data_IF_275714005213
#
_entry.id   IF_275714005213
#
_cell.length_a   1.000
_cell.length_b   1.000
_cell.length_c   1.000
_cell.angle_alpha   90.00
_cell.angle_beta   90.00
_cell.angle_gamma   90.00
#
_symmetry.space_group_name_H-M   'P 1'
#
loop_
_entity.id
_entity.type
_entity.pdbx_description
1 polymer ?
#
# COMPACT_ATOMS: atom_id res chain seq x y z
N UNK A 1 -23.43 2.74 25.03
CA UNK A 1 -24.00 3.11 23.75
C UNK A 1 -23.07 3.73 22.66
N UNK A 2 -22.00 3.31 21.89
CA UNK A 2 -21.66 4.28 21.34
C UNK A 2 -22.11 5.33 19.82
N UNK A 3 -22.50 6.22 20.24
CA UNK A 3 -23.27 6.87 18.69
C UNK A 3 -21.94 7.20 17.82
N UNK A 4 -22.63 6.69 16.68
CA UNK A 4 -21.62 6.36 15.51
C UNK A 4 -21.76 7.99 14.98
N UNK A 5 -20.75 8.63 15.22
CA UNK A 5 -21.13 10.16 14.48
C UNK A 5 -21.15 9.73 12.68
N UNK A 6 -22.07 10.01 12.11
CA UNK A 6 -22.27 10.45 10.93
C UNK A 6 -20.87 11.02 10.03
N UNK A 7 -19.85 10.78 9.48
CA UNK A 7 -19.24 11.15 8.92
C UNK A 7 -20.05 11.88 7.31
N UNK A 8 -20.08 13.48 7.21
CA UNK A 8 -20.69 13.93 6.51
C UNK A 8 -19.40 14.63 5.31
N UNK A 9 -19.89 14.35 4.42
CA UNK A 9 -19.25 14.03 3.52
C UNK A 9 -18.52 15.68 2.42
N UNK A 10 -18.32 16.51 2.86
CA UNK A 10 -18.29 17.97 2.32
C UNK A 10 -17.08 17.62 1.44
N UNK A 11 -18.59 18.61 0.32
CA UNK A 11 -17.19 19.14 -0.92
C UNK A 11 -16.82 20.54 -0.80
N UNK A 12 -15.70 20.38 -1.60
CA UNK A 12 -15.25 22.09 -1.14
C UNK A 12 -15.33 22.66 -2.81
N UNK A 13 -16.24 23.72 -2.81
CA UNK A 13 -16.49 24.28 -4.04
C UNK A 13 -15.63 26.31 -3.40
N UNK A 14 -14.65 26.20 -4.37
CA UNK A 14 -14.34 27.47 -4.46
C UNK A 14 -13.52 27.99 -3.04
N UNK A 15 -14.58 28.26 -1.99
CA UNK A 15 -14.33 28.44 -0.85
C UNK A 15 -15.30 27.85 0.60
N UNK A 16 -16.40 27.10 -0.03
CA UNK A 16 -17.87 27.20 0.87
C UNK A 16 -17.90 25.24 0.86
N UNK A 17 -17.95 25.08 2.24
CA UNK A 17 -18.39 23.50 2.79
C UNK A 17 -19.08 23.29 2.74
N UNK A 18 -20.00 22.98 1.33
CA UNK A 18 -21.74 22.99 0.93
C UNK A 18 -21.81 21.42 1.28
N UNK A 19 -22.63 21.20 2.35
CA UNK A 19 -23.04 19.41 2.58
C UNK A 19 -23.06 18.59 0.99
N UNK A 20 -22.55 17.75 0.68
CA UNK A 20 -22.98 17.33 -1.03
C UNK A 20 -24.41 16.78 -1.04
N UNK A 21 -25.64 16.50 -0.02
CA UNK A 21 -26.90 16.69 -0.66
C UNK A 21 -27.10 18.02 -0.89
N UNK A 22 -26.94 19.44 0.17
CA UNK A 22 -27.55 20.14 -0.87
C UNK A 22 -26.88 20.33 -1.98
N UNK A 23 -25.95 20.47 -3.00
CA UNK A 23 -25.04 20.22 -3.91
C UNK A 23 -25.70 19.12 -4.85
N UNK A 24 -26.29 17.77 -4.36
CA UNK A 24 -27.11 17.25 -5.26
C UNK A 24 -28.49 17.77 -5.40
N UNK A 25 -29.11 18.20 -4.25
CA UNK A 25 -30.50 18.77 -4.74
C UNK A 25 -30.81 19.54 -5.23
N UNK A 26 -29.55 20.76 -5.47
CA UNK A 26 -29.79 21.84 -6.03
C UNK A 26 -29.21 21.30 -7.10
N UNK A 27 -28.79 20.77 -7.96
CA UNK A 27 -28.47 20.17 -9.86
C UNK A 27 -29.95 19.43 -9.79
N UNK A 28 -30.40 18.35 -9.23
CA UNK A 28 -31.84 17.86 -9.33
C UNK A 28 -32.66 19.04 -9.81
N UNK A 29 -32.81 19.84 -8.92
CA UNK A 29 -33.74 20.84 -9.24
C UNK A 29 -33.75 21.94 -10.44
N UNK A 30 -32.20 22.35 -10.70
CA UNK A 30 -31.85 22.77 -11.88
C UNK A 30 -32.43 21.73 -13.09
N UNK A 31 -31.94 20.84 -12.92
CA UNK A 31 -32.01 19.74 -14.08
C UNK A 31 -33.68 19.79 -14.40
N UNK A 32 -34.28 19.64 -13.48
CA UNK A 32 -35.72 19.85 -13.45
C UNK A 32 -36.25 20.75 -14.05
N UNK A 33 -36.02 22.12 -13.66
CA UNK A 33 -36.08 23.07 -13.88
C UNK A 33 -36.14 23.20 -15.75
N UNK A 34 -34.68 22.81 -16.30
CA UNK A 34 -34.40 22.85 -17.77
C UNK A 34 -35.62 21.99 -18.17
N UNK A 35 -35.80 20.93 -17.86
CA UNK A 35 -36.74 19.92 -18.46
C UNK A 35 -37.79 20.53 -18.96
N UNK A 36 -38.62 21.41 -17.61
CA UNK A 36 -39.84 22.04 -17.50
C UNK A 36 -39.81 23.30 -18.70
N UNK A 37 -38.61 24.00 -18.71
CA UNK A 37 -38.58 25.21 -19.42
C UNK A 37 -38.64 24.50 -21.01
N UNK A 38 -38.07 23.41 -21.01
CA UNK A 38 -38.47 22.77 -22.48
C UNK A 38 -39.39 22.36 -23.48
N UNK A 39 -39.91 21.57 -22.26
CA UNK A 39 -40.92 20.85 -22.28
C UNK A 39 -42.00 21.49 -22.67
N UNK A 40 -42.17 22.89 -21.97
CA UNK A 40 -43.79 23.47 -21.56
C UNK A 40 -43.39 24.99 -22.22
N UNK A 41 -42.29 26.05 -22.29
CA UNK A 41 -41.59 27.05 -22.92
C UNK A 41 -41.21 26.64 -24.36
N UNK A 42 -41.05 25.73 -24.56
CA UNK A 42 -40.57 25.80 -26.08
C UNK A 42 -41.49 24.58 -27.03
N UNK A 43 -41.99 23.80 -26.31
CA UNK A 43 -43.11 22.64 -26.77
C UNK A 43 -42.29 21.21 -27.50
N UNK A 44 -41.23 21.35 -26.44
CA UNK A 44 -40.12 20.32 -27.28
C UNK A 44 -40.79 18.46 -26.89
N UNK A 45 -40.81 17.82 -27.88
CA UNK A 45 -41.62 16.69 -27.46
C UNK A 45 -40.51 15.61 -26.46
N UNK A 46 -41.42 15.02 -25.04
CA UNK A 46 -40.62 14.55 -23.79
C UNK A 46 -39.66 12.99 -24.59
N UNK A 47 -39.64 12.51 -25.47
CA UNK A 47 -38.80 11.43 -26.32
C UNK A 47 -37.43 12.33 -27.06
N UNK A 48 -37.69 13.59 -27.12
CA UNK A 48 -36.54 13.98 -27.82
C UNK A 48 -35.77 14.96 -26.49
N UNK A 49 -36.14 15.48 -25.76
CA UNK A 49 -35.50 15.72 -24.46
C UNK A 49 -34.55 14.36 -23.65
N UNK A 50 -35.86 13.17 -23.64
CA UNK A 50 -34.94 11.95 -23.07
C UNK A 50 -33.47 11.91 -23.79
N UNK A 51 -33.80 11.30 -24.97
CA UNK A 51 -32.98 11.02 -26.22
C UNK A 51 -31.60 11.31 -25.92
N UNK A 52 -31.83 13.35 -26.48
CA UNK A 52 -30.90 14.23 -26.38
C UNK A 52 -30.08 14.00 -24.64
N UNK A 53 -31.01 14.58 -23.85
CA UNK A 53 -30.20 13.98 -22.39
C UNK A 53 -29.38 12.69 -22.54
N UNK A 54 -29.77 11.98 -22.87
CA UNK A 54 -28.65 10.69 -22.82
C UNK A 54 -27.98 10.66 -24.03
N UNK A 55 -27.86 11.50 -24.66
CA UNK A 55 -26.62 11.68 -26.10
C UNK A 55 -25.55 12.29 -25.65
N UNK A 56 -26.38 13.60 -24.96
CA UNK A 56 -25.30 14.57 -24.88
C UNK A 56 -24.21 14.01 -23.29
N UNK A 57 -24.69 13.27 -22.08
CA UNK A 57 -24.42 12.76 -21.38
C UNK A 57 -23.42 11.45 -21.95
N UNK A 58 -23.62 10.75 -23.20
CA UNK A 58 -22.48 9.61 -23.59
C UNK A 58 -21.79 10.65 -24.20
N UNK A 59 -21.61 11.92 -24.97
CA UNK A 59 -20.68 12.97 -25.16
C UNK A 59 -19.83 13.04 -24.49
N UNK A 60 -20.24 13.73 -23.12
CA UNK A 60 -19.54 13.99 -21.88
C UNK A 60 -18.93 12.86 -21.38
N UNK A 61 -19.33 11.76 -21.79
CA UNK A 61 -18.94 10.91 -20.88
C UNK A 61 -17.10 10.32 -22.01
N UNK A 62 -17.32 10.24 -23.06
CA UNK A 62 -16.64 10.00 -24.12
C UNK A 62 -15.76 10.49 -24.08
N UNK A 63 -15.92 12.35 -24.57
CA UNK A 63 -14.90 13.61 -24.06
C UNK A 63 -13.56 13.24 -22.79
N UNK A 64 -15.14 12.83 -21.87
CA UNK A 64 -13.92 12.85 -20.39
C UNK A 64 -12.75 11.22 -20.78
N UNK A 65 -13.76 10.09 -21.22
CA UNK A 65 -12.75 8.82 -21.66
C UNK A 65 -11.28 9.48 -22.50
N UNK A 66 -11.24 10.44 -23.38
CA UNK A 66 -10.20 10.56 -23.68
C UNK A 66 -9.45 11.58 -23.17
N UNK A 67 -10.08 12.55 -22.50
CA UNK A 67 -8.97 13.32 -21.70
C UNK A 67 -8.55 12.54 -20.71
N UNK A 68 -8.93 11.71 -20.17
CA UNK A 68 -8.22 10.75 -18.59
C UNK A 68 -8.83 9.40 -18.85
N UNK A 69 -8.21 8.60 -19.68
CA UNK A 69 -8.85 7.24 -19.70
C UNK A 69 -8.50 6.41 -18.25
N UNK A 70 -7.44 7.05 -17.62
CA UNK A 70 -7.02 6.10 -16.37
C UNK A 70 -8.29 7.03 -15.02
N UNK A 71 -8.52 8.44 -15.01
CA UNK A 71 -9.81 8.69 -14.52
C UNK A 71 -11.24 8.13 -14.54
N UNK A 72 -11.68 7.93 -16.32
CA UNK A 72 -12.58 7.48 -16.47
C UNK A 72 -12.64 5.62 -15.89
N UNK A 73 -11.69 4.95 -16.17
CA UNK A 73 -11.98 3.92 -15.76
C UNK A 73 -12.46 3.59 -13.93
N UNK A 74 -11.77 4.17 -13.20
CA UNK A 74 -11.20 4.50 -11.89
C UNK A 74 -12.84 5.12 -11.34
N UNK A 75 -13.52 5.83 -11.88
CA UNK A 75 -14.85 6.42 -11.94
C UNK A 75 -15.72 5.69 -12.03
N UNK A 76 -16.21 4.44 -13.44
CA UNK A 76 -16.86 3.93 -14.15
C UNK A 76 -18.02 3.26 -13.17
N UNK A 77 -17.80 3.17 -12.11
CA UNK A 77 -19.31 2.77 -11.41
C UNK A 77 -19.83 4.21 -10.99
N UNK A 78 -19.14 5.42 -10.44
CA UNK A 78 -19.69 6.48 -10.08
C UNK A 78 -20.87 7.08 -11.78
N UNK A 79 -20.32 6.87 -12.63
CA UNK A 79 -20.45 7.13 -13.97
C UNK A 79 -21.97 6.65 -14.20
N UNK A 80 -21.77 4.83 -14.07
CA UNK A 80 -22.92 4.18 -14.22
C UNK A 80 -24.08 4.31 -13.33
N UNK A 81 -23.70 4.94 -11.80
CA UNK A 81 -24.76 5.19 -11.18
C UNK A 81 -25.53 6.86 -11.43
N UNK A 82 -24.83 7.86 -12.19
CA UNK A 82 -25.26 8.58 -12.10
C UNK A 82 -26.12 8.69 -13.78
N UNK A 83 -25.94 7.77 -14.56
CA UNK A 83 -26.79 7.20 -15.60
C UNK A 83 -27.91 6.80 -15.49
N UNK A 84 -28.00 5.95 -14.52
CA UNK A 84 -29.26 5.44 -14.17
C UNK A 84 -30.29 5.76 -13.54
N UNK A 85 -29.53 7.01 -12.57
CA UNK A 85 -30.02 8.02 -11.56
C UNK A 85 -30.84 9.13 -12.90
N UNK A 86 -30.12 9.47 -13.40
CA UNK A 86 -30.89 10.15 -14.30
C UNK A 86 -31.85 9.99 -15.44
N UNK A 87 -31.62 8.36 -15.44
CA UNK A 87 -32.73 7.93 -16.21
C UNK A 87 -34.23 7.83 -15.34
N UNK A 88 -34.20 7.50 -14.09
CA UNK A 88 -35.05 7.35 -13.07
C UNK A 88 -35.64 8.90 -13.18
N UNK A 89 -34.77 9.56 -12.77
CA UNK A 89 -35.29 11.31 -12.65
C UNK A 89 -35.97 11.80 -14.16
N UNK A 90 -35.91 10.99 -15.07
CA UNK A 90 -36.84 11.40 -16.28
C UNK A 90 -37.95 10.59 -16.49
N UNK A 91 -37.55 9.26 -15.85
CA UNK A 91 -39.09 8.72 -15.97
C UNK A 91 -40.52 9.52 -15.19
N UNK A 92 -39.56 9.85 -13.72
CA UNK A 92 -40.62 10.81 -12.67
C UNK A 92 -41.29 12.05 -13.68
N UNK A 93 -40.52 12.44 -14.35
CA UNK A 93 -40.69 13.75 -14.71
C UNK A 93 -41.91 13.34 -16.20
N UNK A 94 -41.19 12.15 -16.75
CA UNK A 94 -42.45 11.58 -17.78
C UNK A 94 -43.64 11.57 -17.23
N UNK A 95 -43.75 10.52 -15.94
CA UNK A 95 -45.10 10.72 -15.67
C UNK A 95 -45.88 11.68 -14.61
N UNK A 96 -44.94 12.92 -13.87
CA UNK A 96 -46.07 13.65 -13.59
C UNK A 96 -46.48 14.80 -14.95
N UNK A 97 -45.44 15.01 -15.79
CA UNK A 97 -45.92 15.39 -17.22
C UNK A 97 -46.63 14.92 -17.95
N UNK A 98 -48.03 13.97 -17.90
CA UNK A 98 -48.39 13.13 -18.30
C UNK A 98 -47.79 12.46 -19.59
N UNK A 99 -46.74 12.55 -20.13
CA UNK A 99 -46.14 12.14 -21.37
C UNK A 99 -45.59 10.73 -21.38
N UNK A 100 -45.64 10.00 -20.20
CA UNK A 100 -45.63 8.29 -19.92
C UNK A 100 -47.11 7.92 -19.09
N UNK A 101 -47.48 7.16 -19.95
CA UNK A 101 -48.90 6.53 -19.44
C UNK A 101 -48.34 5.08 -18.64
N UNK A 102 -48.60 5.02 -17.42
CA UNK A 102 -48.00 3.29 -16.48
C UNK A 102 -48.94 2.21 -17.34
N UNK A 103 -50.35 2.66 -17.95
CA UNK A 103 -51.01 1.60 -18.74
C UNK A 103 -50.30 1.44 -19.89
N UNK A 104 -49.18 1.57 -20.28
CA UNK A 104 -48.60 1.44 -21.62
C UNK A 104 -47.16 0.76 -21.45
N UNK A 105 -47.17 -0.30 -20.67
CA UNK A 105 -45.80 -1.04 -19.98
C UNK A 105 -44.98 -1.37 -21.20
N UNK A 106 -45.30 -1.54 -22.32
CA UNK A 106 -44.52 -1.85 -23.43
C UNK A 106 -43.27 -0.93 -23.94
N UNK A 107 -43.95 0.34 -23.77
CA UNK A 107 -43.08 1.58 -23.81
C UNK A 107 -41.96 1.75 -22.66
N UNK A 108 -42.58 1.28 -21.15
CA UNK A 108 -41.58 1.57 -20.15
C UNK A 108 -40.60 0.68 -20.84
N UNK A 109 -41.03 -0.81 -21.18
CA UNK A 109 -39.80 -2.25 -21.25
C UNK A 109 -39.14 -1.36 -22.12
N UNK A 110 -39.73 -0.92 -23.44
CA UNK A 110 -38.77 -0.59 -24.50
C UNK A 110 -37.40 0.48 -24.27
N UNK A 111 -38.42 1.36 -23.30
CA UNK A 111 -37.15 2.16 -22.45
C UNK A 111 -35.93 1.66 -21.80
N UNK A 112 -36.63 0.74 -21.31
CA UNK A 112 -36.32 -0.12 -19.87
C UNK A 112 -34.68 -1.00 -20.22
N UNK A 113 -35.27 -1.80 -21.41
CA UNK A 113 -34.31 -2.14 -22.76
C UNK A 113 -33.47 -1.41 -22.86
N UNK A 114 -33.61 -0.50 -23.61
CA UNK A 114 -32.46 0.68 -23.81
C UNK A 114 -31.54 0.85 -23.40
N UNK A 115 -31.92 1.63 -22.19
CA UNK A 115 -31.25 1.85 -21.27
C UNK A 115 -30.32 0.63 -20.53
N UNK A 116 -30.76 -0.17 -20.31
CA UNK A 116 -30.10 -1.41 -20.32
C UNK A 116 -29.13 -2.06 -21.60
N UNK A 117 -29.31 -1.79 -22.25
CA UNK A 117 -28.91 -2.34 -23.98
C UNK A 117 -27.76 -1.37 -24.21
N UNK A 118 -27.43 0.27 -23.52
CA UNK A 118 -26.17 1.24 -23.56
C UNK A 118 -25.49 1.32 -22.77
N UNK A 119 -25.73 0.77 -21.13
CA UNK A 119 -25.11 0.64 -20.31
C UNK A 119 -24.27 -0.48 -20.76
N UNK A 120 -24.32 -2.09 -21.43
CA UNK A 120 -23.90 -2.98 -21.96
C UNK A 120 -22.95 -3.20 -22.85
N UNK A 121 -23.99 -2.24 -24.13
CA UNK A 121 -22.69 -1.71 -25.27
C UNK A 121 -21.74 -0.22 -24.71
N UNK A 122 -22.16 0.36 -23.93
CA UNK A 122 -21.44 1.55 -24.01
C UNK A 122 -20.43 1.60 -22.75
N UNK A 123 -20.76 1.23 -21.68
CA UNK A 123 -19.92 1.48 -20.31
C UNK A 123 -19.26 -0.07 -20.02
N UNK A 124 -20.22 -1.02 -20.14
CA UNK A 124 -19.48 -2.55 -20.14
C UNK A 124 -18.72 -3.09 -20.66
N UNK A 125 -18.75 -2.77 -22.51
CA UNK A 125 -18.08 -2.85 -23.39
C UNK A 125 -16.94 -1.44 -23.91
N UNK A 126 -15.89 -1.87 -23.20
CA UNK A 126 -14.95 -1.04 -24.26
C UNK A 126 -14.17 -1.28 -25.75
N UNK A 127 -15.30 -2.37 -26.18
CA UNK A 127 -14.62 -2.64 -27.32
C UNK A 127 -15.68 -4.05 -27.57
N UNK A 128 -16.45 -3.47 -28.98
CA UNK A 128 -17.64 -4.51 -29.59
C UNK A 128 -16.59 -5.30 -30.32
N UNK A 129 -15.83 -5.04 -30.67
CA UNK A 129 -14.56 -5.83 -32.09
C UNK A 129 -14.62 -7.17 -31.12
N UNK A 130 -14.20 -7.48 -29.72
CA UNK A 130 -14.05 -8.42 -28.98
C UNK A 130 -14.86 -9.50 -28.42
N UNK A 131 -15.94 -9.52 -28.91
CA UNK A 131 -16.87 -10.86 -28.63
C UNK A 131 -17.02 -12.34 -28.92
N UNK A 132 -15.55 -12.00 -29.99
CA UNK A 132 -14.89 -13.22 -30.24
C UNK A 132 -13.92 -14.30 -29.24
N UNK A 133 -13.58 -13.39 -28.55
CA UNK A 133 -12.15 -13.43 -27.76
C UNK A 133 -12.24 -13.25 -26.07
N UNK A 134 -13.62 -13.55 -25.25
CA UNK A 134 -13.70 -13.64 -24.11
C UNK A 134 -13.23 -14.47 -22.74
N UNK A 135 -11.54 -14.27 -23.19
CA UNK A 135 -10.64 -14.69 -22.60
C UNK A 135 -9.69 -13.29 -22.08
N UNK A 136 -9.92 -12.70 -22.39
CA UNK A 136 -8.40 -11.78 -22.00
C UNK A 136 -8.81 -10.64 -21.85
N UNK A 137 -9.47 -9.96 -20.63
CA UNK A 137 -9.39 -9.24 -19.34
C UNK A 137 -9.75 -9.45 -17.79
N UNK A 138 -9.07 -10.23 -17.69
CA UNK A 138 -8.27 -10.39 -16.34
C UNK A 138 -6.86 -10.00 -16.87
N UNK A 139 -6.30 -9.76 -17.94
CA UNK A 139 -5.39 -9.39 -18.36
C UNK A 139 -4.20 -8.19 -17.81
N UNK A 140 -5.02 -7.45 -17.57
CA UNK A 140 -4.66 -5.59 -17.67
C UNK A 140 -4.17 -5.57 -16.61
N UNK A 141 -4.37 -5.95 -15.11
CA UNK A 141 -4.89 -5.84 -13.80
C UNK A 141 -3.47 -6.78 -13.12
N UNK A 142 -3.93 -8.00 -13.66
CA UNK A 142 -3.22 -8.91 -12.99
C UNK A 142 -1.74 -9.34 -14.02
N UNK A 143 -1.51 -8.56 -15.02
CA UNK A 143 0.05 -7.91 -15.85
C UNK A 143 0.45 -6.93 -15.10
N UNK A 144 -0.53 -5.64 -14.86
CA UNK A 144 0.18 -5.19 -13.61
C UNK A 144 0.82 -5.66 -12.45
N UNK A 145 0.17 -6.23 -12.20
CA UNK A 145 -0.13 -7.05 -10.62
C UNK A 145 1.08 -8.12 -10.92
N UNK A 146 1.02 -8.57 -12.07
CA UNK A 146 2.53 -9.31 -12.34
C UNK A 146 4.00 -8.68 -12.46
N UNK A 147 3.77 -7.34 -13.01
CA UNK A 147 5.16 -7.30 -13.49
C UNK A 147 5.43 -6.39 -11.82
N UNK A 148 4.56 -5.86 -11.32
CA UNK A 148 5.23 -5.41 -10.29
C UNK A 148 5.71 -6.58 -9.37
N UNK A 149 5.45 -7.38 -9.54
CA UNK A 149 5.60 -8.64 -8.79
C UNK A 149 6.83 -9.33 -9.57
N UNK A 150 7.17 -9.84 -10.95
CA UNK A 150 8.51 -9.93 -11.25
C UNK A 150 9.18 -8.76 -10.88
N UNK A 151 9.01 -7.34 -10.83
CA UNK A 151 9.87 -6.38 -10.36
C UNK A 151 11.00 -6.19 -8.87
N UNK A 152 9.70 -6.80 -7.98
CA UNK A 152 10.19 -7.43 -6.36
C UNK A 152 10.97 -8.95 -7.03
N UNK A 153 10.43 -9.89 -7.90
CA UNK A 153 11.10 -10.97 -7.46
C UNK A 153 12.53 -10.69 -8.07
N UNK A 154 12.68 -9.77 -8.92
CA UNK A 154 14.11 -9.54 -9.51
C UNK A 154 14.53 -8.63 -8.55
N UNK A 155 13.99 -7.16 -7.88
CA UNK A 155 15.10 -6.94 -6.88
C UNK A 155 15.32 -7.99 -5.55
N UNK A 156 14.66 -8.57 -5.12
CA UNK A 156 15.02 -9.84 -4.32
C UNK A 156 15.85 -10.87 -4.75
N UNK A 157 15.95 -11.17 -6.11
CA UNK A 157 17.37 -11.95 -6.48
C UNK A 157 18.12 -11.30 -6.84
N UNK A 158 18.52 -10.39 -7.26
CA UNK A 158 19.48 -9.06 -6.74
C UNK A 158 19.90 -9.29 -5.42
N UNK A 159 19.52 -8.86 -4.12
CA UNK A 159 19.60 -9.06 -3.20
C UNK A 159 20.01 -10.29 -2.60
N UNK A 160 19.88 -11.49 -2.58
CA UNK A 160 19.90 -12.92 -2.89
C UNK A 160 21.33 -13.30 -3.57
N UNK A 161 21.84 -12.77 -4.62
CA UNK A 161 23.25 -12.67 -5.57
C UNK A 161 24.22 -11.87 -5.14
N UNK A 162 24.01 -10.80 -4.26
CA UNK A 162 24.95 -9.94 -3.68
C UNK A 162 25.26 -10.75 -1.98
N UNK A 163 24.13 -11.19 -1.38
CA UNK A 163 24.46 -11.68 -0.14
C UNK A 163 25.09 -12.99 -0.23
N UNK A 164 24.84 -14.17 -1.19
CA UNK A 164 25.60 -15.35 -1.68
C UNK A 164 27.33 -14.51 -2.10
N UNK A 165 27.65 -13.74 -2.77
CA UNK A 165 29.23 -13.40 -3.18
C UNK A 165 29.50 -12.80 -2.27
N UNK A 166 28.91 -12.16 -1.15
CA UNK A 166 29.49 -11.79 0.11
C UNK A 166 29.98 -13.10 0.69
N UNK A 167 28.89 -13.88 1.10
CA UNK A 167 29.19 -15.28 1.77
C UNK A 167 30.00 -15.97 1.41
N UNK A 168 30.14 -16.04 0.06
CA UNK A 168 31.69 -17.27 -0.72
C UNK A 168 32.19 -15.90 -0.67
N UNK A 169 33.26 -15.06 -0.10
CA UNK A 169 34.25 -14.40 0.06
C UNK A 169 34.51 -14.21 1.43
N UNK A 170 33.85 -14.31 2.54
CA UNK A 170 33.57 -14.58 4.06
C UNK A 170 34.94 -15.09 4.04
N UNK A 171 35.70 -16.14 3.66
CA UNK A 171 36.97 -16.62 4.25
C UNK A 171 37.85 -16.33 4.21
N UNK A 172 38.28 -15.80 2.92
CA UNK A 172 39.22 -14.61 2.49
C UNK A 172 39.12 -13.10 3.24
N UNK A 173 38.09 -12.68 3.69
CA UNK A 173 37.57 -11.63 4.75
C UNK A 173 38.28 -11.81 6.31
N UNK A 174 38.07 -12.48 6.62
CA UNK A 174 38.44 -13.45 7.58
C UNK A 174 40.08 -13.84 7.75
N UNK A 175 40.81 -14.37 6.73
CA UNK A 175 41.93 -14.92 6.81
C UNK A 175 43.38 -14.52 7.31
N UNK A 176 43.04 -13.00 7.52
CA UNK A 176 44.22 -11.98 8.14
C UNK A 176 43.42 -11.17 9.27
N UNK A 177 42.28 -11.30 9.81
CA UNK A 177 41.81 -10.66 10.93
C UNK A 177 42.09 -10.82 12.40
N UNK A 178 42.43 -10.22 13.24
CA UNK A 178 42.96 -10.64 14.64
C UNK A 178 41.24 -10.71 15.40
N UNK A 179 41.57 -11.97 16.27
CA UNK A 179 40.40 -12.11 17.06
C UNK A 179 39.99 -10.72 18.00
N UNK A 180 38.94 -10.47 18.01
CA UNK A 180 38.48 -9.25 18.81
C UNK A 180 39.06 -9.21 20.71
N UNK A 181 39.23 -9.08 21.01
CA UNK A 181 39.82 -8.82 22.32
C UNK A 181 38.88 -8.18 23.30
N UNK A 182 38.01 -7.17 22.38
CA UNK A 182 36.85 -6.12 23.19
C UNK A 182 36.04 -6.01 22.71
N UNK A 183 34.87 -5.66 23.32
CA UNK A 183 33.81 -5.30 22.56
C UNK A 183 33.60 -4.38 21.69
N UNK A 184 34.59 -3.27 21.50
CA UNK A 184 34.77 -2.24 21.00
C UNK A 184 35.34 -2.68 19.49
N UNK A 185 36.15 -3.66 19.30
CA UNK A 185 37.08 -4.22 18.55
C UNK A 185 36.02 -5.34 17.94
N UNK A 186 35.09 -6.08 18.31
CA UNK A 186 33.70 -6.95 18.13
C UNK A 186 33.28 -6.10 17.21
N UNK A 187 32.50 -4.85 17.76
CA UNK A 187 32.08 -4.12 17.11
C UNK A 187 32.48 -3.17 15.77
N UNK A 188 33.48 -2.95 15.44
CA UNK A 188 34.23 -2.40 14.53
C UNK A 188 34.39 -3.65 13.01
N UNK A 189 35.15 -4.71 13.66
CA UNK A 189 34.88 -5.85 13.08
C UNK A 189 33.44 -6.52 12.22
N UNK A 190 32.33 -6.37 13.51
CA UNK A 190 30.99 -6.77 12.69
C UNK A 190 30.38 -5.79 12.03
N UNK A 191 30.84 -4.56 12.20
CA UNK A 191 30.39 -3.17 11.59
C UNK A 191 31.10 -3.37 10.00
N UNK A 192 32.37 -3.81 10.33
CA UNK A 192 33.19 -3.81 8.45
C UNK A 192 32.54 -5.01 7.56
N UNK A 193 32.03 -5.84 8.52
CA UNK A 193 31.77 -7.63 7.70
C UNK A 193 30.44 -6.95 7.32
N UNK A 194 29.68 -6.41 7.88
CA UNK A 194 27.87 -6.16 7.66
C UNK A 194 28.43 -5.07 6.39
N UNK A 195 28.72 -3.40 6.92
CA UNK A 195 28.96 -3.01 5.72
C UNK A 195 29.94 -3.04 4.15
N UNK A 196 30.22 -4.53 4.03
CA UNK A 196 30.01 -5.49 2.64
C UNK A 196 28.87 -5.38 2.02
N UNK A 197 27.63 -5.42 3.00
CA UNK A 197 26.14 -5.86 2.29
C UNK A 197 25.93 -4.65 2.16
N UNK A 198 25.60 -3.86 3.38
CA UNK A 198 24.57 -2.07 3.43
C UNK A 198 25.02 -1.23 2.35
N UNK A 199 26.30 -1.33 2.08
CA UNK A 199 26.89 -0.27 1.28
C UNK A 199 26.52 -0.55 -0.10
N UNK A 200 26.37 -2.06 -0.32
CA UNK A 200 26.08 -2.01 -1.51
C UNK A 200 24.52 -1.89 -1.71
N UNK A 201 23.50 -2.41 -1.19
CA UNK A 201 21.85 -2.31 -0.88
C UNK A 201 21.59 -0.59 -0.58
N UNK A 202 22.33 0.41 -0.16
CA UNK A 202 22.04 1.68 0.38
C UNK A 202 21.16 1.79 1.70
N UNK A 203 22.04 0.76 2.31
CA UNK A 203 21.57 1.47 4.00
C UNK A 203 22.02 1.29 4.98
N UNK A 204 21.95 1.77 6.28
CA UNK A 204 22.82 1.67 7.18
C UNK A 204 22.57 1.18 8.27
N UNK A 205 23.96 0.57 8.79
CA UNK A 205 23.44 -0.14 10.32
C UNK A 205 23.59 -0.10 11.32
N UNK A 206 22.80 0.48 11.98
CA UNK A 206 23.47 1.18 13.78
C UNK A 206 23.31 -0.30 15.08
N UNK A 207 24.04 -0.19 15.40
CA UNK A 207 24.51 -1.33 16.66
C UNK A 207 24.35 -1.00 18.62
N UNK A 208 23.71 -1.66 18.92
CA UNK A 208 23.31 -1.59 20.13
C UNK A 208 23.63 -3.07 20.79
N UNK A 209 24.88 -2.93 21.30
CA UNK A 209 25.28 -4.47 22.45
C UNK A 209 25.12 -4.02 23.63
N UNK A 210 25.46 -5.13 24.00
CA UNK A 210 25.24 -5.63 25.49
C UNK A 210 26.00 -7.01 25.99
N UNK A 211 26.39 -7.54 26.84
CA UNK A 211 26.88 -8.35 27.48
C UNK A 211 26.03 -10.11 27.64
N UNK A 212 26.43 -10.94 27.59
CA UNK A 212 25.09 -12.06 27.50
C UNK A 212 24.07 -11.72 28.74
N UNK A 213 22.74 -11.88 28.78
CA UNK A 213 22.55 -12.00 30.11
C UNK A 213 22.36 -13.36 30.86
N UNK A 214 22.73 -13.18 32.13
CA UNK A 214 23.19 -14.15 33.18
C UNK A 214 21.49 -14.62 33.57
N UNK A 215 20.63 -13.31 33.88
CA UNK A 215 19.58 -14.00 33.86
C UNK A 215 18.03 -13.21 33.21
N UNK A 216 16.84 -13.71 32.68
CA UNK A 216 15.90 -13.06 31.90
C UNK A 216 15.27 -12.15 32.65
N UNK A 217 15.76 -11.43 33.77
CA UNK A 217 15.73 -10.16 33.97
C UNK A 217 16.62 -9.09 33.58
N UNK A 218 17.85 -9.44 33.79
CA UNK A 218 18.72 -8.78 33.17
C UNK A 218 18.37 -8.61 31.93
N UNK A 219 18.33 -9.90 30.94
CA UNK A 219 17.96 -9.58 29.60
C UNK A 219 17.07 -8.67 29.20
N UNK A 220 15.91 -8.83 29.75
CA UNK A 220 14.78 -7.55 29.68
C UNK A 220 15.19 -6.09 30.44
N UNK A 221 16.01 -5.55 31.05
CA UNK A 221 16.59 -4.30 31.56
C UNK A 221 17.51 -3.87 30.50
N UNK A 222 18.41 -4.52 30.13
CA UNK A 222 19.38 -4.40 28.54
C UNK A 222 18.44 -4.37 27.78
N UNK A 223 17.51 -5.21 26.54
CA UNK A 223 16.96 -4.90 25.59
C UNK A 223 15.78 -3.35 26.34
N UNK A 224 15.57 -3.42 27.23
CA UNK A 224 14.74 -1.81 27.23
C UNK A 224 15.70 -0.38 27.55
N UNK A 225 16.82 -0.79 28.01
CA UNK A 225 17.79 0.06 27.92
C UNK A 225 17.91 0.22 26.19
N UNK A 226 18.34 -0.53 25.28
CA UNK A 226 18.45 -0.91 24.26
C UNK A 226 17.41 -0.04 23.20
N UNK A 227 15.92 -0.44 23.51
CA UNK A 227 14.88 0.02 23.33
C UNK A 227 14.80 1.81 23.31
N UNK A 228 15.57 2.20 24.58
CA UNK A 228 15.26 3.82 25.04
C UNK A 228 16.85 4.14 23.51
N UNK A 229 18.03 3.98 23.72
CA UNK A 229 18.69 4.08 22.48
C UNK A 229 18.53 3.70 21.48
N UNK A 230 17.91 3.39 21.22
CA UNK A 230 17.20 2.87 19.36
C UNK A 230 16.30 4.72 19.36
N UNK A 231 15.18 4.65 20.24
CA UNK A 231 14.23 5.86 20.53
C UNK A 231 15.05 6.99 20.24
N UNK A 232 15.86 7.35 20.95
CA UNK A 232 16.93 8.44 20.73
C UNK A 232 17.19 8.98 19.49
N UNK A 233 18.44 7.96 19.06
CA UNK A 233 18.87 7.50 17.81
C UNK A 233 18.09 8.04 16.48
N UNK A 234 17.27 7.29 16.63
CA UNK A 234 16.06 7.16 15.47
C UNK A 234 14.84 8.31 15.59
N UNK A 235 15.10 8.85 16.76
CA UNK A 235 13.84 10.09 16.82
C UNK A 235 12.14 9.39 16.89
N UNK A 236 12.22 7.82 17.43
CA UNK A 236 10.65 7.53 17.54
C UNK A 236 10.67 7.48 18.85
N UNK A 237 9.07 7.95 18.95
CA UNK A 237 8.46 7.76 19.52
C UNK A 237 7.63 6.58 20.31
N UNK A 238 8.20 5.93 21.14
CA UNK A 238 7.67 4.38 21.14
C UNK A 238 6.83 4.53 22.11
N UNK A 239 5.57 3.94 21.93
CA UNK A 239 3.89 4.21 22.04
C UNK A 239 4.07 4.85 23.53
N UNK A 240 3.29 5.52 23.89
CA UNK A 240 3.22 6.38 25.59
C UNK A 240 2.11 4.87 25.83
N UNK A 241 1.62 4.18 26.05
CA UNK A 241 0.76 2.90 26.43
C UNK A 241 1.66 1.96 26.93
N UNK A 242 1.71 1.67 28.15
CA UNK A 242 2.78 0.44 28.82
C UNK A 242 2.55 -0.72 28.06
N UNK A 243 1.28 -1.07 27.17
CA UNK A 243 1.20 -2.48 26.51
C UNK A 243 1.46 -2.82 25.60
N UNK A 244 1.93 -1.48 24.60
CA UNK A 244 2.30 -1.35 23.68
C UNK A 244 4.09 -1.69 23.67
N UNK A 245 4.90 -1.26 24.95
CA UNK A 245 5.79 -1.54 25.17
C UNK A 245 6.42 -2.56 25.69
N UNK A 246 5.12 -3.22 26.83
CA UNK A 246 5.64 -4.52 27.38
C UNK A 246 5.68 -6.13 25.84
N UNK A 247 4.75 -5.47 24.92
CA UNK A 247 4.41 -5.92 23.60
C UNK A 247 5.87 -5.90 23.02
N UNK A 248 6.40 -5.01 23.06
CA UNK A 248 7.68 -4.75 21.98
C UNK A 248 8.99 -5.71 22.88
N UNK A 249 9.10 -5.31 24.17
CA UNK A 249 10.00 -6.11 24.56
C UNK A 249 9.82 -7.59 24.60
N UNK A 250 8.52 -7.70 24.93
CA UNK A 250 8.37 -9.49 24.91
C UNK A 250 9.08 -9.55 23.47
N UNK A 251 8.40 -9.49 22.23
CA UNK A 251 8.93 -9.55 20.54
C UNK A 251 10.71 -9.56 20.51
N UNK A 252 11.62 -8.46 21.53
CA UNK A 252 12.83 -8.70 21.10
C UNK A 252 13.46 -9.62 22.03
N UNK A 253 12.68 -10.04 23.00
CA UNK A 253 13.00 -11.03 23.94
C UNK A 253 13.09 -12.31 23.31
N UNK A 254 12.35 -12.62 22.65
CA UNK A 254 12.14 -13.79 21.93
C UNK A 254 12.69 -13.89 20.23
N UNK A 255 13.24 -12.54 20.08
CA UNK A 255 14.11 -13.04 19.18
C UNK A 255 13.59 -12.05 17.67
N UNK A 256 12.25 -11.69 17.74
CA UNK A 256 11.47 -11.58 16.70
C UNK A 256 11.77 -10.01 16.35
N UNK A 257 12.39 -10.07 14.95
CA UNK A 257 12.44 -9.15 13.96
C UNK A 257 11.36 -7.88 14.00
N UNK A 258 11.37 -6.92 14.10
CA UNK A 258 10.67 -6.00 14.43
C UNK A 258 10.98 -4.59 13.37
N UNK A 259 9.52 -4.31 12.17
CA UNK A 259 9.42 -3.66 11.12
C UNK A 259 9.27 -2.27 12.29
N UNK A 260 9.91 -1.24 12.96
CA UNK A 260 9.64 -0.02 13.36
C UNK A 260 9.26 1.40 12.71
N UNK A 261 9.74 1.29 11.33
CA UNK A 261 8.75 2.05 10.17
C UNK A 261 9.27 1.45 8.67
N UNK A 262 7.90 1.08 8.25
CA UNK A 262 7.74 0.32 6.88
C UNK A 262 8.41 0.82 6.38
N UNK A 263 9.66 -0.06 5.26
CA UNK A 263 10.19 0.23 4.11
C UNK A 263 11.40 1.31 4.61
N UNK A 264 11.44 1.52 5.93
CA UNK A 264 12.76 2.88 6.30
C UNK A 264 13.54 1.94 7.57
N UNK A 265 13.05 1.19 8.27
CA UNK A 265 13.45 0.98 9.37
C UNK A 265 13.32 -0.18 10.17
N UNK A 266 14.16 -1.46 10.39
CA UNK A 266 13.99 -2.71 10.95
C UNK A 266 15.08 -3.01 11.85
N UNK A 267 14.25 -3.21 12.84
CA UNK A 267 15.64 -4.01 14.18
C UNK A 267 15.09 -5.11 14.17
N UNK A 268 16.54 -5.49 14.53
CA UNK A 268 16.82 -6.92 14.36
C UNK A 268 17.95 -7.32 16.01
N UNK A 269 16.87 -8.22 16.49
CA UNK A 269 17.41 -8.61 17.79
C UNK A 269 18.61 -10.02 17.28
N UNK A 270 20.08 -10.03 18.25
CA UNK A 270 20.34 -10.94 17.67
C UNK A 270 21.39 -11.33 19.13
N UNK A 271 21.19 -12.14 19.82
CA UNK A 271 21.99 -12.90 20.92
C UNK A 271 22.71 -14.01 20.46
N UNK A 272 23.71 -13.85 20.38
CA UNK A 272 24.95 -14.09 19.75
C UNK A 272 25.92 -15.03 21.21
N UNK A 273 27.01 -15.87 21.23
CA UNK A 273 27.75 -16.41 21.93
C UNK A 273 28.65 -15.57 23.27
N UNK A 274 29.28 -14.33 22.85
CA UNK A 274 30.49 -13.87 23.23
C UNK A 274 29.60 -12.23 23.43
N UNK A 275 28.51 -11.91 22.47
CA UNK A 275 27.33 -10.53 22.64
C UNK A 275 26.11 -10.46 21.89
N UNK A 276 25.28 -9.93 22.86
CA UNK A 276 23.75 -9.70 22.57
C UNK A 276 23.91 -8.25 21.82
N UNK A 277 22.88 -8.17 20.86
CA UNK A 277 23.12 -7.02 20.24
C UNK A 277 21.55 -6.96 19.43
N UNK A 278 21.12 -5.18 19.05
CA UNK A 278 19.85 -5.18 18.24
C UNK A 278 20.34 -4.63 17.31
N UNK A 279 20.39 -4.39 16.10
CA UNK A 279 21.06 -4.32 14.98
C UNK A 279 19.98 -3.15 14.08
N UNK A 280 20.08 -2.07 13.89
CA UNK A 280 19.26 -1.30 13.33
C UNK A 280 19.24 -1.15 11.71
N UNK A 281 18.90 -1.48 10.85
CA UNK A 281 18.82 -1.51 9.51
C UNK A 281 18.15 -0.04 8.83
N UNK A 282 18.91 0.82 8.72
CA UNK A 282 17.74 2.19 8.13
C UNK A 282 17.95 2.71 6.89
N UNK A 283 17.28 2.34 5.91
CA UNK A 283 17.39 3.07 4.31
C UNK A 283 18.19 4.29 4.28
N UNK A 284 18.90 4.70 3.05
CA UNK A 284 19.07 6.01 2.81
C UNK A 284 18.57 6.40 1.55
N UNK A 285 18.34 5.54 0.88
CA UNK A 285 17.35 5.37 -0.71
C UNK A 285 16.22 4.65 -0.94
N UNK A 286 16.79 3.18 -0.76
CA UNK A 286 16.19 1.90 -1.17
C UNK A 286 15.05 1.27 -0.48
N UNK A 287 14.13 1.03 -0.52
CA UNK A 287 13.44 0.62 0.95
C UNK A 287 14.47 -0.80 1.31
N UNK A 288 14.17 -0.65 2.56
CA UNK A 288 14.62 -1.93 3.38
C UNK A 288 13.32 -3.24 3.66
N UNK A 289 13.68 -4.17 3.68
CA UNK A 289 12.77 -5.15 3.92
C UNK A 289 12.93 -6.58 4.67
N UNK A 290 12.07 -7.47 4.99
CA UNK A 290 12.82 -8.82 5.73
C UNK A 290 13.73 -9.52 5.46
N UNK A 291 14.27 -9.25 3.53
CA UNK A 291 15.53 -10.14 3.26
C UNK A 291 16.68 -9.15 3.39
N UNK A 292 16.44 -8.12 3.58
CA UNK A 292 17.73 -7.67 3.96
C UNK A 292 17.79 -7.37 5.50
N UNK A 293 17.07 -7.67 6.36
CA UNK A 293 17.15 -8.07 7.96
C UNK A 293 17.57 -9.48 8.00
N UNK A 294 17.03 -10.31 7.29
CA UNK A 294 17.27 -11.68 7.08
C UNK A 294 19.12 -12.53 7.11
N UNK A 295 19.30 -11.37 5.60
CA UNK A 295 20.19 -11.23 5.11
C UNK A 295 21.93 -10.47 6.51
N UNK A 296 21.21 -9.43 6.84
CA UNK A 296 22.13 -9.16 8.11
C UNK A 296 21.99 -9.68 9.28
N UNK A 297 21.33 -11.06 9.45
CA UNK A 297 21.06 -11.88 10.25
C UNK A 297 21.69 -13.02 10.26
N UNK A 298 21.91 -13.41 9.12
CA UNK A 298 23.00 -14.24 9.11
C UNK A 298 24.07 -14.24 8.82
N UNK A 299 24.42 -13.01 8.10
CA UNK A 299 25.92 -12.13 8.35
C UNK A 299 26.54 -12.00 10.19
N UNK A 300 25.63 -12.01 10.58
CA UNK A 300 26.19 -12.05 11.91
C UNK A 300 26.08 -13.44 12.63
N UNK A 301 25.43 -13.81 12.12
CA UNK A 301 25.43 -15.64 12.81
C UNK A 301 27.24 -15.97 12.13
N UNK A 302 27.22 -15.66 10.87
CA UNK A 302 28.12 -16.28 10.51
C UNK A 302 29.68 -15.73 10.96
N UNK A 303 29.67 -14.38 10.73
CA UNK A 303 30.66 -13.92 11.57
C UNK A 303 30.59 -14.27 13.10
N UNK A 304 30.00 -14.30 14.22
CA UNK A 304 30.08 -15.16 14.98
C UNK A 304 30.37 -16.42 15.52
N UNK A 305 29.97 -17.14 14.27
CA UNK A 305 30.44 -18.75 14.11
C UNK A 305 32.07 -18.74 13.90
N UNK A 306 32.92 -18.00 13.40
CA UNK A 306 33.41 -17.74 12.65
C UNK A 306 34.92 -16.93 13.77
N UNK A 307 34.44 -16.15 14.40
CA UNK A 307 35.05 -16.06 16.11
C UNK A 307 34.86 -16.74 16.83
N UNK A 308 34.34 -17.54 17.35
CA UNK A 308 34.02 -18.66 18.35
C UNK A 308 34.82 -19.94 17.99
N UNK A 309 34.52 -20.11 16.37
CA UNK A 309 35.70 -21.14 16.08
C UNK A 309 37.13 -21.39 16.72
N UNK A 310 37.51 -20.17 16.09
CA UNK A 310 38.93 -19.72 16.19
C UNK A 310 39.22 -19.70 17.93
N UNK A 311 38.57 -18.69 18.20
CA UNK A 311 38.57 -18.87 20.05
C UNK A 311 38.52 -20.52 20.23
N UNK A 312 38.00 -21.04 20.15
CA UNK A 312 37.92 -22.66 20.94
C UNK A 312 39.33 -23.44 20.45
N UNK A 313 39.77 -23.13 19.07
CA UNK A 313 40.75 -24.21 18.85
C UNK A 313 42.59 -23.21 20.02
N UNK A 314 42.44 -21.76 20.03
CA UNK A 314 43.51 -21.36 20.83
C UNK A 314 43.65 -21.91 22.06
N UNK A 315 42.04 -22.15 22.75
CA UNK A 315 41.96 -22.57 23.69
C UNK A 315 42.65 -24.18 24.24
N UNK A 316 42.51 -25.55 22.80
CA UNK A 316 42.47 -26.43 22.84
C UNK A 316 44.40 -27.00 22.66
N UNK A 317 44.81 -24.98 22.46
CA UNK A 317 46.45 -25.32 21.86
C UNK A 317 47.54 -25.18 23.42
N UNK A 318 46.54 -23.98 24.41
CA UNK A 318 47.05 -23.75 25.49
C UNK A 318 47.41 -25.09 26.57
#
# INVERSE_FOLDING_TARGET
MVEKKKEEMKVKIFNWYISFEWVFLSVVILLAITVSILLYGFNVPFMNILFGGFALLLLVVLAYYWMNSRGYYNNLGRIRRTFYTLYFIFMIVGFISENIDYNNWEILLQLSALVVFVDLAVFQNPNILKIWNTELKQDDEVREALNESKEVIKKNSKKVEKFTQIVQQTDTYFDNKPIPTNMNEYRQQVTAYLEQYSNVMDFTTSFFMFESPQTEEDKKQSIQQQIRDIGIRHAIDFSKKQEDKDAMLKSFSEGETLILKEGKLIAIPYFGDLYCMIVTIESKTELVDGIDASHILSMLIIFDWYITDIVTIEEDEE
#
